data_IF_201545866463
#
_entry.id   IF_201545866463
#
_cell.length_a   1.000
_cell.length_b   1.000
_cell.length_c   1.000
_cell.angle_alpha   90.00
_cell.angle_beta   90.00
_cell.angle_gamma   90.00
#
_symmetry.space_group_name_H-M   'P 1'
#
loop_
_entity.id
_entity.type
_entity.pdbx_description
1 polymer ?
#
# COMPACT_ATOMS: atom_id res chain seq x y z
N UNK A 1 14.78 13.87 11.89
CA UNK A 1 13.85 13.24 11.82
C UNK A 1 12.69 13.26 10.81
N UNK A 2 12.55 13.01 9.96
CA UNK A 2 10.97 13.53 9.10
C UNK A 2 10.12 12.42 10.03
N UNK A 3 9.21 12.73 10.39
CA UNK A 3 8.06 11.74 10.79
C UNK A 3 7.45 10.23 9.62
N UNK A 4 8.03 10.60 8.73
CA UNK A 4 7.86 9.44 8.08
C UNK A 4 8.60 8.64 8.27
N UNK A 5 9.79 8.46 9.16
CA UNK A 5 10.61 6.79 9.60
C UNK A 5 10.36 6.49 11.09
N UNK A 6 9.13 7.55 11.72
CA UNK A 6 8.67 7.55 12.99
C UNK A 6 8.74 5.75 13.51
N UNK A 7 9.46 4.87 13.87
CA UNK A 7 9.48 3.35 14.36
C UNK A 7 9.99 2.80 13.57
N UNK A 8 11.04 2.93 12.36
CA UNK A 8 11.64 2.14 12.09
C UNK A 8 12.62 1.64 12.46
N UNK A 9 13.62 0.75 12.34
CA UNK A 9 14.59 0.47 13.07
C UNK A 9 16.27 0.38 12.35
N UNK A 10 17.47 1.29 13.00
CA UNK A 10 18.25 1.41 12.34
C UNK A 10 18.67 0.36 10.90
N UNK A 11 18.27 -1.35 11.26
CA UNK A 11 18.79 -1.92 10.30
C UNK A 11 17.56 -2.04 9.21
N UNK A 12 16.35 -1.25 9.26
CA UNK A 12 15.12 -1.42 8.53
C UNK A 12 15.18 -0.31 7.20
N UNK A 13 15.76 1.40 7.89
CA UNK A 13 16.38 2.04 7.34
C UNK A 13 17.69 2.18 6.30
N UNK A 14 18.47 1.04 6.79
CA UNK A 14 19.63 0.89 5.72
C UNK A 14 19.67 0.18 4.65
N UNK A 15 18.52 -0.89 5.41
CA UNK A 15 18.37 -1.70 3.98
C UNK A 15 17.06 -0.86 3.36
N UNK A 16 16.51 0.01 3.42
CA UNK A 16 15.70 0.87 2.32
C UNK A 16 16.85 1.59 1.43
N UNK A 17 17.27 2.00 2.20
CA UNK A 17 18.54 2.98 1.25
C UNK A 17 19.33 1.77 0.61
N UNK A 18 19.85 0.68 0.72
CA UNK A 18 20.26 -0.02 -0.04
C UNK A 18 19.38 -0.70 -0.79
N UNK A 19 18.51 -0.85 -0.64
CA UNK A 19 17.23 -2.23 -1.48
C UNK A 19 16.65 -0.96 -2.39
N UNK A 20 16.47 0.09 -2.04
CA UNK A 20 15.00 0.88 -2.48
C UNK A 20 15.49 2.23 -2.99
N UNK A 21 16.83 2.60 -2.77
CA UNK A 21 17.07 4.04 -3.44
C UNK A 21 16.77 5.30 -2.20
N UNK A 22 15.99 4.76 -0.85
CA UNK A 22 15.37 5.93 -0.05
C UNK A 22 16.42 6.54 0.12
N UNK A 23 16.52 8.01 -0.10
CA UNK A 23 17.19 8.71 0.56
C UNK A 23 16.39 9.87 1.60
N UNK A 24 17.09 9.99 2.64
CA UNK A 24 15.92 11.23 3.61
C UNK A 24 16.46 12.62 2.84
N UNK A 25 16.94 13.12 2.36
CA UNK A 25 17.68 14.27 1.94
C UNK A 25 16.88 14.76 0.91
N UNK A 26 16.47 14.00 -0.09
CA UNK A 26 15.64 13.74 -1.32
C UNK A 26 14.05 13.44 -1.10
N UNK A 27 13.73 13.21 0.16
CA UNK A 27 12.55 12.36 -0.01
C UNK A 27 11.18 12.93 -0.14
N UNK A 28 11.02 14.55 0.51
CA UNK A 28 10.19 15.29 0.43
C UNK A 28 10.17 15.73 -1.48
N UNK A 29 11.05 15.92 -2.07
CA UNK A 29 11.07 16.06 -3.35
C UNK A 29 10.71 14.63 -4.41
N UNK A 30 10.89 13.56 -3.69
CA UNK A 30 10.60 12.72 -4.69
C UNK A 30 9.20 12.96 -4.79
N UNK A 31 8.79 12.60 -3.12
CA UNK A 31 6.77 12.57 -2.85
C UNK A 31 6.46 13.66 -3.91
N UNK A 32 6.84 15.06 -3.80
CA UNK A 32 6.42 15.91 -4.65
C UNK A 32 6.62 15.77 -6.41
N UNK A 33 7.55 15.29 -6.80
CA UNK A 33 7.54 15.00 -8.34
C UNK A 33 6.42 13.89 -8.56
N UNK A 34 5.97 13.05 -7.57
CA UNK A 34 5.26 11.89 -8.16
C UNK A 34 3.89 13.16 -7.88
N UNK A 35 3.11 13.88 -6.62
CA UNK A 35 1.86 14.27 -6.52
C UNK A 35 2.41 15.26 -7.67
N UNK A 36 3.03 15.70 -8.41
CA UNK A 36 3.17 16.83 -9.91
C UNK A 36 2.17 16.06 -10.56
N UNK A 37 2.57 14.62 -11.46
CA UNK A 37 2.26 13.88 -12.48
C UNK A 37 0.91 13.29 -11.99
N UNK A 38 -0.01 14.02 -11.28
CA UNK A 38 -1.51 13.27 -11.09
C UNK A 38 -2.28 14.60 -11.60
N UNK A 39 -1.35 15.73 -11.84
CA UNK A 39 -2.63 16.70 -12.79
C UNK A 39 -2.33 16.07 -14.59
N UNK A 40 -2.12 15.08 -14.95
CA UNK A 40 -1.54 14.71 -16.16
C UNK A 40 -2.38 13.65 -16.21
N UNK A 41 -3.01 13.02 -15.55
CA UNK A 41 -4.44 11.70 -15.33
C UNK A 41 -5.73 12.57 -14.89
N UNK A 42 -6.58 13.55 -15.16
CA UNK A 42 -7.74 14.34 -14.62
C UNK A 42 -8.62 13.58 -15.05
N UNK A 43 -8.86 11.95 -15.69
CA UNK A 43 -10.08 10.92 -15.35
C UNK A 43 -9.47 10.52 -14.19
N UNK A 44 -8.66 9.90 -13.79
CA UNK A 44 -8.60 9.29 -12.34
C UNK A 44 -8.99 10.29 -11.04
N UNK A 45 -9.39 9.73 -10.08
CA UNK A 45 -9.71 10.30 -8.57
C UNK A 45 -9.21 10.22 -8.19
N UNK A 46 -8.12 10.66 -7.78
CA UNK A 46 -6.49 10.51 -6.49
C UNK A 46 -7.48 11.13 -5.45
N UNK A 47 -7.80 9.88 -4.67
CA UNK A 47 -8.78 10.13 -3.03
C UNK A 47 -7.97 10.59 -1.98
N UNK A 48 -6.48 9.90 -2.29
CA UNK A 48 -5.58 10.24 -1.15
C UNK A 48 -3.79 10.40 -1.32
N UNK A 49 -3.08 11.48 -0.91
CA UNK A 49 -2.23 12.07 -2.21
C UNK A 49 -1.02 12.58 -0.61
N UNK A 50 -1.29 12.18 0.69
CA UNK A 50 -0.24 12.57 1.87
C UNK A 50 0.75 11.95 1.70
N UNK A 51 1.56 12.57 1.88
CA UNK A 51 3.44 11.78 1.82
C UNK A 51 3.19 10.41 2.54
N UNK A 52 2.43 10.09 3.43
CA UNK A 52 2.85 8.67 4.03
C UNK A 52 2.10 7.65 2.74
N UNK A 53 1.34 8.45 2.13
CA UNK A 53 0.41 7.48 1.26
C UNK A 53 1.57 7.22 -0.08
N UNK A 54 2.01 8.62 -1.00
CA UNK A 54 2.54 8.12 -2.12
C UNK A 54 4.11 7.69 -1.39
N UNK A 55 4.43 7.50 -0.54
CA UNK A 55 5.81 6.80 -0.20
C UNK A 55 5.62 5.66 -0.27
N UNK A 56 4.08 4.64 0.31
CA UNK A 56 4.21 3.55 -0.70
C UNK A 56 4.47 2.97 -1.65
N UNK A 57 4.03 3.71 -2.88
CA UNK A 57 4.39 3.14 -4.01
C UNK A 57 5.80 3.73 -4.57
N UNK A 58 6.37 4.81 -4.18
CA UNK A 58 7.87 5.03 -3.94
C UNK A 58 8.44 3.80 -3.35
N UNK A 59 8.73 3.40 -2.66
CA UNK A 59 8.98 2.12 -2.24
C UNK A 59 9.05 1.24 -2.71
N UNK A 60 7.66 0.91 -3.42
CA UNK A 60 7.31 -0.29 -4.24
C UNK A 60 7.91 -0.28 -5.17
N UNK A 61 8.33 0.86 -5.71
CA UNK A 61 8.89 1.33 -6.99
C UNK A 61 10.67 1.61 -7.11
N UNK A 62 11.33 1.15 -5.63
CA UNK A 62 12.69 1.50 -5.40
C UNK A 62 12.69 3.44 -6.12
N UNK A 63 11.95 4.13 -5.32
CA UNK A 63 11.94 5.49 -6.00
C UNK A 63 12.38 5.56 -7.53
N UNK A 64 11.74 5.25 -8.55
CA UNK A 64 11.59 5.65 -9.46
C UNK A 64 10.16 6.16 -9.59
N UNK A 65 9.84 7.43 -9.90
CA UNK A 65 9.14 8.20 -9.45
C UNK A 65 7.96 8.06 -10.56
N UNK A 66 8.32 7.71 -11.79
CA UNK A 66 7.24 7.57 -12.95
C UNK A 66 6.83 6.34 -12.72
N UNK A 67 7.69 5.11 -12.35
CA UNK A 67 6.48 4.11 -12.12
C UNK A 67 5.84 3.92 -11.20
N UNK A 68 6.16 4.94 -9.95
CA UNK A 68 5.71 5.31 -8.39
C UNK A 68 4.58 5.51 -8.91
N UNK A 69 4.31 6.24 -9.98
CA UNK A 69 2.73 7.10 -10.44
C UNK A 69 1.90 6.47 -11.49
N UNK A 70 2.88 5.50 -11.83
CA UNK A 70 1.65 4.44 -12.60
C UNK A 70 1.19 3.62 -11.73
N UNK A 71 2.02 3.04 -10.85
CA UNK A 71 1.25 2.08 -10.23
C UNK A 71 0.07 3.09 -9.23
N UNK A 72 0.40 3.96 -8.99
CA UNK A 72 -0.70 5.01 -8.21
C UNK A 72 -1.86 5.24 -8.45
N UNK A 73 -1.49 5.36 -10.17
CA UNK A 73 -3.03 5.76 -11.28
C UNK A 73 -3.31 5.04 -11.59
N UNK A 74 -2.42 3.96 -11.34
CA UNK A 74 -3.83 2.17 -11.50
C UNK A 74 -4.09 1.90 -10.44
N UNK A 75 -3.72 1.57 -8.80
CA UNK A 75 -4.16 1.63 -7.78
C UNK A 75 -5.71 2.42 -7.66
N UNK A 76 -5.85 3.77 -8.17
CA UNK A 76 -7.02 4.67 -8.13
C UNK A 76 -8.37 3.94 -9.25
N UNK A 77 -7.39 4.02 -10.69
CA UNK A 77 -7.70 3.09 -11.65
C UNK A 77 -9.11 1.90 -11.81
N UNK A 78 -8.42 1.28 -10.54
CA UNK A 78 -9.15 -0.22 -10.28
C UNK A 78 -9.99 0.10 -9.47
N UNK A 79 -10.00 0.78 -8.52
CA UNK A 79 -10.93 1.14 -7.46
C UNK A 79 -12.19 1.93 -7.99
N UNK A 80 -12.15 2.85 -9.13
CA UNK A 80 -12.77 3.43 -9.60
C UNK A 80 -14.06 2.28 -10.96
N UNK A 81 -13.35 1.54 -11.02
CA UNK A 81 -13.74 0.74 -12.15
C UNK A 81 -14.37 -0.65 -11.64
N UNK A 82 -13.91 -0.68 -10.66
CA UNK A 82 -14.51 -1.76 -9.54
C UNK A 82 -15.52 -1.40 -8.26
N UNK A 83 -16.34 -0.48 -8.68
CA UNK A 83 -17.21 0.15 -7.35
C UNK A 83 -18.19 -0.40 -6.54
N UNK A 84 -18.52 -1.50 -7.40
CA UNK A 84 -19.31 -2.91 -6.59
C UNK A 84 -18.37 -3.00 -5.47
N UNK A 85 -16.74 -3.21 -5.69
CA UNK A 85 -15.99 -3.77 -4.71
C UNK A 85 -15.95 -2.55 -3.35
N UNK A 86 -15.55 -1.54 -3.54
CA UNK A 86 -15.45 -0.77 -2.97
C UNK A 86 -15.80 0.82 -2.56
N UNK A 87 -16.99 0.83 -3.35
CA UNK A 87 -18.73 1.98 -2.56
C UNK A 87 -18.65 2.15 -1.01
N UNK A 88 -18.83 0.69 -0.52
CA UNK A 88 -18.79 0.65 1.00
C UNK A 88 -17.86 -0.06 1.29
N UNK A 89 -16.56 0.08 1.06
CA UNK A 89 -15.47 -0.39 1.74
C UNK A 89 -15.18 -0.12 2.88
N UNK A 90 -16.01 -0.69 3.95
CA UNK A 90 -16.00 0.16 5.77
C UNK A 90 -15.34 -1.59 6.51
N UNK A 91 -14.08 -1.11 7.33
CA UNK A 91 -13.87 -1.58 8.53
C UNK A 91 -15.19 -2.08 9.18
N UNK A 92 -16.31 -2.00 9.34
CA UNK A 92 -17.25 -2.18 10.14
C UNK A 92 -18.46 -3.00 9.47
N UNK A 93 -18.30 -3.58 8.15
CA UNK A 93 -19.16 -4.10 7.16
C UNK A 93 -19.32 -5.64 7.68
N UNK A 94 -19.96 -6.24 7.80
CA UNK A 94 -20.26 -7.35 8.51
C UNK A 94 -19.87 -8.57 7.87
N UNK A 95 -19.94 -8.74 6.40
CA UNK A 95 -19.30 -9.60 5.49
C UNK A 95 -17.64 -9.68 5.47
N UNK A 96 -17.37 -8.47 5.59
CA UNK A 96 -15.35 -8.41 6.12
C UNK A 96 -14.94 -8.92 7.11
N UNK A 97 -16.09 -8.43 8.47
CA UNK A 97 -15.05 -8.85 9.56
C UNK A 97 -15.51 -10.49 9.72
N UNK A 98 -17.26 -11.11 9.23
CA UNK A 98 -17.03 -12.20 9.11
C UNK A 98 -16.04 -13.13 8.68
N UNK A 99 -16.01 -12.86 7.65
CA UNK A 99 -14.70 -13.21 6.37
C UNK A 99 -13.14 -13.31 7.45
N UNK A 100 -12.90 -12.02 7.78
CA UNK A 100 -11.51 -11.82 8.56
C UNK A 100 -11.48 -12.98 10.25
N UNK A 101 -12.85 -13.08 10.58
CA UNK A 101 -13.17 -14.14 11.98
C UNK A 101 -12.79 -16.00 11.52
N UNK A 102 -13.29 -16.00 10.21
CA UNK A 102 -13.58 -17.00 9.95
C UNK A 102 -12.05 -17.23 9.09
N UNK A 103 -10.73 -16.54 9.26
CA UNK A 103 -9.87 -16.57 8.32
C UNK A 103 -9.37 -16.70 6.91
N UNK A 104 -10.80 -15.36 6.38
CA UNK A 104 -10.59 -15.59 4.89
C UNK A 104 -9.86 -14.05 4.53
N UNK A 105 -8.32 -13.53 4.27
CA UNK A 105 -7.70 -14.41 4.70
C UNK A 105 -7.03 -14.18 6.25
N UNK A 106 -6.65 -15.34 6.56
CA UNK A 106 -5.77 -14.93 8.05
C UNK A 106 -4.53 -14.63 8.11
N UNK A 107 -4.42 -13.77 8.80
CA UNK A 107 -2.94 -13.06 9.31
C UNK A 107 -2.11 -13.46 10.43
N UNK A 108 -0.53 -13.85 10.65
CA UNK A 108 -0.31 -14.38 11.41
C UNK A 108 0.46 -13.09 12.42
N UNK A 109 0.36 -13.12 13.32
CA UNK A 109 0.96 -12.32 14.07
C UNK A 109 2.44 -12.20 14.61
N UNK A 110 3.32 -13.19 14.12
CA UNK A 110 4.43 -13.61 14.01
C UNK A 110 4.68 -13.06 12.67
N UNK A 111 5.82 -11.95 12.21
CA UNK A 111 6.87 -11.94 10.69
C UNK A 111 7.25 -13.12 10.66
N UNK A 112 7.59 -13.18 9.38
CA UNK A 112 8.51 -14.42 9.04
C UNK A 112 10.29 -13.74 9.69
N UNK A 113 11.31 -14.18 8.65
CA UNK A 113 12.73 -14.03 9.15
C UNK A 113 13.16 -13.30 8.49
N UNK A 114 12.43 -12.35 7.47
CA UNK A 114 13.00 -11.31 7.01
C UNK A 114 12.16 -10.31 6.96
N UNK A 115 11.09 -10.32 8.13
CA UNK A 115 9.65 -9.40 8.53
C UNK A 115 8.89 -8.80 7.87
N UNK A 116 8.34 -10.00 6.55
CA UNK A 116 7.32 -10.15 6.04
C UNK A 116 5.87 -10.30 6.96
N UNK A 117 5.09 -9.99 6.23
CA UNK A 117 3.51 -10.43 7.33
C UNK A 117 3.24 -11.95 6.22
N UNK A 118 2.72 -12.73 6.87
CA UNK A 118 2.27 -13.79 6.29
C UNK A 118 0.73 -13.77 6.45
N UNK A 119 -0.07 -13.81 5.18
CA UNK A 119 -1.21 -14.39 4.89
C UNK A 119 -1.15 -15.67 4.53
N UNK A 120 -2.49 -16.30 4.93
CA UNK A 120 -2.91 -17.73 5.12
C UNK A 120 -4.22 -17.73 4.05
N UNK A 121 -4.85 -18.46 3.51
CA UNK A 121 -5.70 -19.08 2.84
C UNK A 121 -5.77 -20.71 3.08
N UNK A 122 -6.93 -20.67 3.43
CA UNK A 122 -7.05 -22.31 3.61
C UNK A 122 -8.42 -22.48 2.58
N UNK A 123 -8.04 -22.72 0.95
CA UNK A 123 -9.01 -23.25 0.53
C UNK A 123 -10.36 -24.81 0.48
N UNK A 124 -9.86 -25.38 1.20
CA UNK A 124 -10.06 -27.10 1.59
C UNK A 124 -11.70 -27.09 1.96
N UNK A 125 -12.07 -25.58 2.86
CA UNK A 125 -13.29 -25.76 3.79
C UNK A 125 -13.88 -24.22 2.87
N UNK A 126 -13.71 -23.74 1.72
CA UNK A 126 -13.88 -22.27 1.03
C UNK A 126 -15.34 -22.94 0.59
N UNK A 127 -16.71 -22.29 1.13
CA UNK A 127 -17.89 -22.48 0.57
C UNK A 127 -18.19 -20.83 -0.19
N UNK A 128 -18.84 -21.20 -1.21
CA UNK A 128 -19.30 -20.03 -1.61
C UNK A 128 -20.51 -19.47 -1.40
N UNK A 129 -20.84 -20.62 -1.31
CA UNK A 129 -22.79 -20.45 -1.06
C UNK A 129 -23.00 -19.82 0.46
N UNK A 130 -22.41 -19.40 1.28
CA UNK A 130 -22.40 -19.11 3.05
C UNK A 130 -22.18 -17.31 2.81
#
# INVERSE_FOLDING_TARGET
>A
MTHLHAGLSPETIEKARLELNENPDVLHQDIQQVRDMIITRPDIGFLRTDDAFILRFLRARKFHQADAFRLLAQYFQYRQLNLDMFKNFKADDPGIKRALTDGFPGVLDNRDHYGRKILLLFAANWDQSR
#
